data_IF_131091326311
#
_entry.id   IF_131091326311
#
_cell.length_a   1.000
_cell.length_b   1.000
_cell.length_c   1.000
_cell.angle_alpha   90.00
_cell.angle_beta   90.00
_cell.angle_gamma   90.00
#
_symmetry.space_group_name_H-M   'P 1'
#
loop_
_entity.id
_entity.type
_entity.pdbx_description
1 polymer ?
#
# COMPACT_ATOMS: atom_id res chain seq x y z
N UNK A 1 9.42 -0.35 -13.57
CA UNK A 1 8.97 -0.86 -11.97
C UNK A 1 7.64 -1.55 -12.34
N UNK A 2 7.20 -2.55 -12.76
CA UNK A 2 6.26 -3.05 -13.15
C UNK A 2 5.59 -3.85 -11.98
N UNK A 3 4.43 -3.40 -11.50
CA UNK A 3 3.74 -4.10 -10.25
C UNK A 3 2.76 -5.34 -10.78
N UNK A 4 4.23 -6.21 -10.98
CA UNK A 4 3.43 -7.87 -11.15
C UNK A 4 2.45 -8.80 -10.54
N UNK A 5 1.88 -8.13 -9.66
CA UNK A 5 0.48 -8.98 -9.05
C UNK A 5 -0.14 -8.07 -8.59
N UNK A 6 -0.87 -7.19 -9.48
CA UNK A 6 -2.28 -6.30 -9.31
C UNK A 6 -3.46 -6.76 -10.33
N UNK A 7 -4.27 -6.68 -9.96
CA UNK A 7 -5.07 -7.96 -11.31
C UNK A 7 -6.08 -6.79 -11.29
N UNK A 8 -7.03 -6.36 -10.24
CA UNK A 8 -8.12 -5.61 -9.78
C UNK A 8 -7.88 -4.12 -8.63
N UNK A 9 -8.14 -3.35 -8.92
CA UNK A 9 -7.93 -1.92 -8.58
C UNK A 9 -9.29 -1.41 -8.66
N UNK A 10 -10.05 -0.61 -7.56
CA UNK A 10 -10.84 0.65 -7.85
C UNK A 10 -10.51 1.50 -6.86
N UNK A 11 -10.19 2.63 -7.29
CA UNK A 11 -9.34 3.94 -7.35
C UNK A 11 -10.47 5.15 -7.71
N UNK A 12 -11.03 5.62 -6.76
CA UNK A 12 -11.44 7.37 -6.62
C UNK A 12 -10.54 8.26 -6.77
N UNK A 13 -10.60 9.11 -7.78
CA UNK A 13 -9.65 10.46 -7.65
C UNK A 13 -10.96 11.57 -7.70
N UNK A 14 -10.66 12.61 -7.26
CA UNK A 14 -10.90 14.14 -7.39
C UNK A 14 -9.60 14.84 -7.81
N UNK A 15 -9.51 15.89 -9.00
CA UNK A 15 -9.03 16.47 -8.87
C UNK A 15 -7.61 16.20 -9.27
N UNK A 16 -7.40 14.73 -9.55
CA UNK A 16 -6.17 14.10 -9.83
C UNK A 16 -5.42 13.63 -8.43
N UNK A 17 -6.54 13.97 -7.30
CA UNK A 17 -6.30 13.32 -5.88
C UNK A 17 -7.07 12.13 -5.42
N UNK A 18 -6.34 11.70 -5.09
CA UNK A 18 -7.13 10.44 -4.07
C UNK A 18 -8.35 10.71 -3.36
N UNK A 19 -9.48 10.52 -3.41
CA UNK A 19 -10.99 10.55 -2.82
C UNK A 19 -11.57 9.44 -2.50
N UNK A 20 -12.18 9.88 -1.17
CA UNK A 20 -13.28 8.19 -0.83
C UNK A 20 -12.33 6.78 -1.30
N UNK A 21 -12.91 5.99 -1.29
CA UNK A 21 -12.89 4.49 -0.71
C UNK A 21 -11.80 4.03 -2.13
N UNK A 22 -10.77 3.18 -1.59
CA UNK A 22 -9.61 3.17 -2.14
C UNK A 22 -9.82 1.05 -1.98
N UNK A 23 -9.41 0.21 -2.80
CA UNK A 23 -9.49 -0.97 -2.52
C UNK A 23 -8.55 -1.72 -3.71
N UNK A 24 -7.89 -2.57 -3.42
CA UNK A 24 -7.11 -3.62 -4.26
C UNK A 24 -7.26 -4.89 -3.85
N UNK A 25 -6.84 -5.95 -5.12
CA UNK A 25 -7.26 -7.22 -4.84
C UNK A 25 -5.90 -7.69 -5.57
N UNK A 26 -5.96 -9.02 -4.93
CA UNK A 26 -4.75 -9.69 -5.56
C UNK A 26 -5.88 -10.86 -6.87
N UNK A 27 -4.55 -12.05 -7.68
CA UNK A 27 -5.80 -12.51 -8.33
C UNK A 27 -6.48 -13.43 -7.69
N UNK A 28 -6.35 -13.61 -6.18
CA UNK A 28 -7.12 -14.54 -5.78
C UNK A 28 -8.21 -14.17 -5.01
N UNK A 29 -8.41 -12.75 -4.99
CA UNK A 29 -9.64 -12.36 -5.12
C UNK A 29 -10.14 -11.86 -3.27
N UNK A 30 -8.36 -11.98 -2.90
CA UNK A 30 -8.56 -11.27 -1.43
C UNK A 30 -7.87 -10.08 -1.95
N UNK A 31 -8.33 -9.26 -0.52
CA UNK A 31 -7.97 -7.53 -0.38
C UNK A 31 -6.44 -7.76 0.04
N UNK A 32 -5.90 -6.87 -1.11
CA UNK A 32 -4.45 -6.53 -0.54
C UNK A 32 -4.11 -5.17 0.13
N UNK A 33 -5.27 -4.08 -0.22
CA UNK A 33 -5.39 -2.67 0.19
C UNK A 33 -6.75 -2.34 0.24
N UNK A 34 -7.38 -1.97 1.26
CA UNK A 34 -8.59 -1.46 1.74
C UNK A 34 -8.80 -0.25 2.55
N UNK A 35 -8.28 1.22 1.91
CA UNK A 35 -8.46 2.30 2.49
C UNK A 35 -9.73 3.21 2.34
N UNK A 36 -9.46 4.65 2.99
CA UNK A 36 -10.57 5.65 2.29
C UNK A 36 -9.51 6.83 2.89
N UNK A 37 -9.86 7.53 1.26
CA UNK A 37 -8.84 8.91 1.59
C UNK A 37 -10.08 9.90 1.81
N UNK A 38 -10.06 10.71 3.08
CA UNK A 38 -10.52 12.09 3.69
C UNK A 38 -9.87 12.99 3.74
N UNK A 39 -10.21 14.47 3.11
CA UNK A 39 -9.34 15.57 3.00
C UNK A 39 -7.71 15.38 2.89
N UNK A 40 -7.20 14.22 2.12
CA UNK A 40 -6.04 13.82 1.71
C UNK A 40 -5.17 13.12 2.87
N UNK A 41 -6.10 12.72 3.81
CA UNK A 41 -5.35 11.55 4.80
C UNK A 41 -5.28 10.12 4.51
N UNK A 42 -5.10 8.86 4.73
CA UNK A 42 -5.41 7.19 4.24
C UNK A 42 -5.56 6.71 5.19
N UNK A 43 -7.11 6.14 5.64
CA UNK A 43 -7.45 5.88 6.87
C UNK A 43 -7.87 4.01 6.56
N UNK A 44 -7.08 3.01 7.01
CA UNK A 44 -7.24 1.65 6.71
C UNK A 44 -6.41 1.23 6.14
N UNK A 45 -6.73 -0.17 5.61
CA UNK A 45 -5.40 -0.93 5.15
C UNK A 45 -4.88 -0.72 3.56
N UNK A 46 -4.04 0.46 3.96
CA UNK A 46 -2.93 0.89 2.93
C UNK A 46 -1.46 -0.22 2.23
N UNK A 47 -1.98 -1.00 3.06
CA UNK A 47 -0.53 -1.79 3.42
C UNK A 47 0.86 -1.87 4.24
N UNK A 48 0.73 -3.07 5.00
CA UNK A 48 1.74 -2.86 6.05
C UNK A 48 3.22 -2.81 5.26
N UNK A 49 3.90 -1.65 5.53
CA UNK A 49 5.32 -1.15 5.62
C UNK A 49 5.85 -1.70 6.79
N UNK A 50 6.56 -2.69 6.76
CA UNK A 50 7.92 -3.87 7.86
C UNK A 50 8.56 -2.26 8.03
N UNK A 51 8.48 -2.15 9.65
CA UNK A 51 9.41 -1.11 10.17
C UNK A 51 10.78 -2.10 10.50
N UNK A 52 11.94 -1.36 10.09
CA UNK A 52 13.55 -2.02 10.27
C UNK A 52 14.11 -0.88 10.73
N UNK A 53 15.07 -1.65 11.83
CA UNK A 53 16.03 -1.17 12.55
C UNK A 53 17.26 -0.56 11.44
N UNK A 54 17.48 0.48 11.59
CA UNK A 54 18.40 1.44 11.02
C UNK A 54 19.72 1.33 11.40
N UNK A 55 20.62 0.41 11.20
CA UNK A 55 21.97 0.31 11.34
C UNK A 55 23.07 1.30 11.00
N UNK A 56 23.47 2.29 11.75
CA UNK A 56 24.27 3.12 10.80
C UNK A 56 25.78 2.63 10.30
N UNK A 57 25.82 2.10 8.98
CA UNK A 57 26.74 2.24 8.27
C UNK A 57 25.85 0.94 6.85
N UNK A 58 24.53 0.53 7.12
CA UNK A 58 24.43 0.12 5.93
C UNK A 58 23.07 0.39 5.22
N UNK A 59 23.23 0.87 3.87
CA UNK A 59 22.22 1.64 3.01
C UNK A 59 20.66 0.53 2.65
N UNK A 60 21.18 -1.25 3.03
CA UNK A 60 20.47 -2.20 2.84
C UNK A 60 19.83 -2.56 4.28
N UNK A 61 18.55 -2.65 4.31
CA UNK A 61 17.87 -3.32 5.08
C UNK A 61 17.96 -4.68 5.28
N UNK A 62 19.03 -5.24 5.45
CA UNK A 62 18.11 -6.71 5.85
C UNK A 62 16.95 -7.11 6.62
N UNK A 63 16.11 -7.76 5.45
CA UNK A 63 15.20 -8.33 5.88
C UNK A 63 15.38 -9.77 6.86
N UNK A 64 15.04 -9.27 7.96
CA UNK A 64 15.13 -10.13 9.19
C UNK A 64 13.97 -10.76 9.01
N UNK A 65 13.81 -11.88 8.89
CA UNK A 65 12.30 -12.53 8.99
C UNK A 65 12.40 -13.21 9.90
N UNK A 66 11.50 -12.59 11.19
CA UNK A 66 11.05 -13.33 12.80
C UNK A 66 9.51 -13.81 12.15
#
# INVERSE_FOLDING_TARGET
MVCFWVTFRDFNYINSKETGSQKLWYETGKIKANYEVINGERFGLIGLKKCYQVTVGSNEVTKTNR
#
